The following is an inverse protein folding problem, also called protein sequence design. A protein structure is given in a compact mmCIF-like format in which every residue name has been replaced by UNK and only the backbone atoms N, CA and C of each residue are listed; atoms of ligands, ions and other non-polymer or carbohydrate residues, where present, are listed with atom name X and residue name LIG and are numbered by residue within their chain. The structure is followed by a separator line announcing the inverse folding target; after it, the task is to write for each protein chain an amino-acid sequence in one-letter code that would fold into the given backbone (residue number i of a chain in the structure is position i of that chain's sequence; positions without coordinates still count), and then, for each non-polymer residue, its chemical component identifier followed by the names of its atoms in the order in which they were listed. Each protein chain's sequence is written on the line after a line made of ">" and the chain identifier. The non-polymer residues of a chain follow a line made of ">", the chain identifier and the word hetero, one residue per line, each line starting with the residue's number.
data_IF_123793510088
#
_entry.id   IF_123793510088
#
_cell.length_a   1.000
_cell.length_b   1.000
_cell.length_c   1.000
_cell.angle_alpha   90.00
_cell.angle_beta   90.00
_cell.angle_gamma   90.00
#
_symmetry.space_group_name_H-M   'P 1'
#
loop_
_entity.id
_entity.type
_entity.pdbx_description
1 polymer ?
#
# COMPACT_ATOMS: atom_id res chain seq x y z
N UNK A 1 -8.88 4.79 32.60
CA UNK A 1 -9.11 3.93 31.59
C UNK A 1 -9.02 4.33 30.34
N UNK A 2 -7.74 3.36 29.98
CA UNK A 2 -6.41 4.24 28.79
C UNK A 2 -6.97 3.06 27.36
N UNK A 3 -8.07 3.95 26.71
CA UNK A 3 -8.20 3.77 25.52
C UNK A 3 -7.21 3.80 24.30
N UNK A 4 -5.98 2.87 24.90
CA UNK A 4 -4.94 2.42 23.86
C UNK A 4 -6.15 1.23 22.61
N UNK A 5 -6.60 2.14 21.34
CA UNK A 5 -6.68 1.22 20.26
C UNK A 5 -5.72 1.78 19.92
N UNK A 6 -5.09 0.81 19.82
CA UNK A 6 -3.57 0.39 18.97
C UNK A 6 -4.40 0.04 17.77
N UNK A 7 -4.44 0.80 16.52
CA UNK A 7 -4.74 0.84 15.56
C UNK A 7 -3.96 -0.29 14.59
N UNK A 8 -3.99 -1.66 14.92
CA UNK A 8 -3.05 -2.42 14.14
C UNK A 8 -3.31 -2.08 12.66
N UNK A 9 -2.02 -1.86 12.06
CA UNK A 9 -1.68 -1.76 11.01
C UNK A 9 -2.41 -2.80 10.08
N UNK A 10 -3.35 -2.52 9.62
CA UNK A 10 -3.87 -3.55 9.19
C UNK A 10 -5.73 -3.74 8.90
N UNK A 11 -6.28 -2.86 9.80
CA UNK A 11 -7.55 -2.67 10.40
C UNK A 11 -8.53 -1.71 10.28
N UNK A 12 -9.34 -1.21 9.54
CA UNK A 12 -10.01 -0.25 9.83
C UNK A 12 -11.18 -0.01 11.08
N UNK A 13 -11.27 1.06 11.57
CA UNK A 13 -11.98 0.98 12.93
C UNK A 13 -13.44 0.35 12.69
N UNK A 14 -13.46 -0.36 14.32
CA UNK A 14 -14.84 -0.94 14.15
C UNK A 14 -16.41 0.03 14.17
N UNK A 15 -16.52 1.24 14.02
CA UNK A 15 -17.02 2.51 13.75
C UNK A 15 -17.15 2.47 11.93
N UNK A 16 -16.24 2.03 11.31
CA UNK A 16 -15.84 2.02 9.92
C UNK A 16 -17.71 2.45 8.89
N UNK A 17 -17.70 2.85 8.37
CA UNK A 17 -18.66 2.78 7.71
C UNK A 17 -18.44 2.95 5.59
N UNK A 18 -18.73 2.26 4.97
CA UNK A 18 -18.08 2.81 3.28
C UNK A 18 -19.72 3.40 2.50
N UNK A 19 -19.44 3.74 1.60
CA UNK A 19 -20.55 4.16 0.69
C UNK A 19 -19.65 4.24 -0.97
N UNK A 20 -20.69 4.36 -1.66
CA UNK A 20 -20.02 4.16 -3.12
C UNK A 20 -20.17 5.56 -3.60
N UNK A 21 -18.80 6.67 -4.10
CA UNK A 21 -18.75 7.57 -5.02
C UNK A 21 -18.56 7.32 -6.36
N UNK A 22 -19.13 7.90 -7.53
CA UNK A 22 -18.85 7.45 -8.65
C UNK A 22 -17.85 8.79 -9.19
N UNK A 23 -16.74 7.92 -9.56
CA UNK A 23 -15.58 8.51 -10.61
C UNK A 23 -15.79 8.38 -11.92
N UNK A 24 -15.64 9.54 -12.42
CA UNK A 24 -15.49 9.15 -13.69
C UNK A 24 -14.78 8.52 -15.02
N UNK A 25 -13.51 8.33 -14.48
CA UNK A 25 -12.23 7.54 -14.75
C UNK A 25 -12.34 6.17 -14.61
N UNK A 26 -12.10 5.73 -13.20
CA UNK A 26 -11.98 4.33 -12.24
C UNK A 26 -13.50 3.78 -12.43
N UNK A 27 -14.62 4.76 -12.66
CA UNK A 27 -15.98 3.84 -11.78
C UNK A 27 -16.39 4.35 -10.08
N UNK A 28 -17.02 3.21 -10.19
CA UNK A 28 -17.37 3.21 -8.39
C UNK A 28 -16.13 3.76 -7.65
N UNK A 29 -15.86 3.98 -6.55
CA UNK A 29 -14.80 4.15 -5.92
C UNK A 29 -16.01 3.98 -4.07
N UNK A 30 -15.13 3.07 -3.63
CA UNK A 30 -15.62 3.07 -2.08
C UNK A 30 -14.83 4.08 -0.98
N UNK A 31 -15.69 4.52 -0.43
CA UNK A 31 -15.49 5.58 0.10
C UNK A 31 -15.29 5.10 1.75
N UNK A 32 -14.67 5.15 2.72
CA UNK A 32 -14.64 4.81 3.56
C UNK A 32 -14.42 5.76 5.21
N UNK A 33 -15.22 5.87 5.88
CA UNK A 33 -15.09 6.73 6.82
C UNK A 33 -15.19 6.01 8.50
N UNK A 34 -15.20 6.51 9.31
CA UNK A 34 -15.13 7.00 10.40
C UNK A 34 -16.48 6.76 11.09
N UNK A 35 -16.73 6.21 12.52
CA UNK A 35 -18.03 6.82 13.37
C UNK A 35 -18.32 8.08 13.14
N UNK A 36 -17.07 9.13 13.59
CA UNK A 36 -17.48 10.51 13.64
C UNK A 36 -17.36 11.45 12.18
N UNK A 37 -17.46 10.28 11.02
CA UNK A 37 -18.12 11.01 9.65
C UNK A 37 -16.35 11.13 8.84
N UNK A 38 -15.40 11.06 9.95
CA UNK A 38 -13.79 11.26 8.98
C UNK A 38 -13.80 10.92 7.67
N UNK A 39 -13.06 10.91 6.44
CA UNK A 39 -12.40 10.49 5.73
C UNK A 39 -11.39 9.45 6.53
N UNK A 40 -11.12 8.03 6.07
CA UNK A 40 -9.91 7.24 6.59
C UNK A 40 -9.51 7.11 5.13
N UNK A 41 -10.18 6.54 4.06
CA UNK A 41 -9.45 6.19 2.89
C UNK A 41 -10.77 6.11 1.55
N UNK A 42 -10.08 5.97 0.43
CA UNK A 42 -11.23 5.63 -0.92
C UNK A 42 -10.54 4.06 -0.85
N UNK A 43 -11.51 3.50 -1.57
CA UNK A 43 -10.74 2.23 -1.71
C UNK A 43 -11.34 1.96 -3.47
N UNK A 44 -10.27 1.04 -4.11
CA UNK A 44 -10.60 0.52 -5.58
C UNK A 44 -10.09 -0.96 -6.01
N UNK A 45 -10.15 -1.87 -6.56
CA UNK A 45 -10.02 -2.54 -7.33
C UNK A 45 -8.69 -2.27 -7.42
N UNK A 46 -7.62 -3.17 -7.64
CA UNK A 46 -6.58 -3.53 -8.40
C UNK A 46 -6.54 -4.39 -9.42
N UNK A 47 -7.11 -5.14 -9.55
CA UNK A 47 -7.50 -5.24 -11.22
C UNK A 47 -8.23 -4.47 -12.16
N UNK A 48 -9.03 -3.60 -11.33
CA UNK A 48 -9.63 -2.42 -12.08
C UNK A 48 -8.95 -1.45 -12.35
N UNK A 49 -7.98 -1.30 -11.59
CA UNK A 49 -6.56 -0.24 -11.91
C UNK A 49 -5.94 -0.87 -13.12
N UNK A 50 -5.26 -1.53 -13.13
CA UNK A 50 -4.52 -2.54 -14.08
C UNK A 50 -5.62 -2.43 -15.45
N UNK A 51 -6.98 -2.76 -15.51
CA UNK A 51 -7.71 -2.28 -16.50
C UNK A 51 -8.40 -1.35 -17.46
N UNK A 52 -7.70 0.13 -16.11
CA UNK A 52 -7.87 1.09 -16.67
C UNK A 52 -6.79 1.68 -17.82
N UNK A 53 -5.74 1.18 -17.62
CA UNK A 53 -4.65 1.33 -18.80
C UNK A 53 -5.05 1.17 -20.34
N UNK A 54 -6.47 0.50 -20.35
CA UNK A 54 -6.65 0.35 -21.59
C UNK A 54 -7.62 1.67 -22.33
N UNK A 55 -7.95 2.65 -20.87
CA UNK A 55 -8.59 4.02 -20.98
C UNK A 55 -7.45 4.80 -21.69
N UNK A 56 -6.44 4.93 -21.23
CA UNK A 56 -4.74 5.67 -21.12
C UNK A 56 -4.26 5.48 -22.05
N UNK A 57 -3.76 6.73 -22.49
CA UNK A 57 -2.39 7.03 -23.67
C UNK A 57 -1.16 6.68 -23.20
N UNK A 58 -1.34 7.04 -22.06
CA UNK A 58 0.50 6.76 -21.37
C UNK A 58 0.64 6.97 -19.96
N UNK A 59 1.28 5.98 -19.22
CA UNK A 59 1.78 5.70 -18.13
C UNK A 59 1.66 7.23 -17.27
N UNK A 60 2.19 8.45 -17.49
CA UNK A 60 1.70 9.35 -17.33
C UNK A 60 0.21 9.51 -16.99
N UNK A 61 -0.66 9.75 -17.69
CA UNK A 61 -2.23 9.79 -17.02
C UNK A 61 -2.41 8.82 -16.44
N UNK A 62 -2.85 7.65 -16.49
CA UNK A 62 -2.92 6.82 -15.74
C UNK A 62 -2.28 7.15 -13.81
N UNK A 63 -1.42 7.71 -14.04
CA UNK A 63 -0.46 8.03 -13.07
C UNK A 63 -1.44 9.51 -12.54
N UNK A 64 -1.49 10.20 -13.28
CA UNK A 64 -2.15 11.81 -12.92
C UNK A 64 -3.83 11.25 -12.56
N UNK A 65 -4.27 10.47 -13.31
CA UNK A 65 -5.58 10.00 -12.77
C UNK A 65 -5.57 9.29 -11.08
N UNK A 66 -4.68 8.18 -10.80
CA UNK A 66 -4.29 8.24 -9.48
C UNK A 66 -4.30 9.41 -8.73
N UNK A 67 -3.43 10.19 -8.94
CA UNK A 67 -2.86 11.45 -8.35
C UNK A 67 -3.89 12.31 -8.03
N UNK A 68 -5.04 12.45 -8.83
CA UNK A 68 -6.39 13.05 -9.20
C UNK A 68 -6.84 12.66 -7.68
N UNK A 69 -7.32 11.19 -7.16
CA UNK A 69 -7.78 10.81 -6.38
C UNK A 69 -7.55 10.57 -5.12
N UNK A 70 -6.23 10.57 -4.95
CA UNK A 70 -5.25 10.84 -3.90
C UNK A 70 -5.18 12.57 -3.73
N UNK A 71 -5.26 13.28 -4.45
CA UNK A 71 -5.72 14.54 -3.85
C UNK A 71 -6.87 14.73 -3.14
N UNK A 72 -8.48 14.40 -3.97
CA UNK A 72 -9.36 14.05 -3.32
C UNK A 72 -9.67 13.31 -1.36
N UNK A 73 -9.08 12.20 -1.91
CA UNK A 73 -8.97 11.45 -0.06
C UNK A 73 -7.98 10.87 0.09
N UNK A 74 -6.56 11.64 0.08
CA UNK A 74 -5.65 11.44 1.00
C UNK A 74 -5.08 9.84 0.69
N UNK A 75 -5.71 9.34 1.07
CA UNK A 75 -5.36 7.38 0.71
C UNK A 75 -6.29 6.54 0.00
N UNK A 76 -5.69 6.29 -0.87
CA UNK A 76 -6.71 4.85 -1.56
C UNK A 76 -5.96 3.81 -1.33
N UNK A 77 -6.56 2.76 -1.12
CA UNK A 77 -5.96 1.39 -1.04
C UNK A 77 -7.10 0.83 -2.11
N UNK A 78 -5.85 -0.38 -2.91
CA UNK A 78 -5.82 -1.00 -4.07
C UNK A 78 -6.02 -2.55 -3.20
N UNK A 79 -7.31 -2.81 -3.22
CA UNK A 79 -7.76 -3.97 -3.05
C UNK A 79 -7.39 -5.43 -4.18
N UNK A 80 -6.90 -6.67 -3.82
CA UNK A 80 -6.58 -7.41 -4.44
C UNK A 80 -7.00 -8.86 -3.90
N UNK A 81 -8.45 -9.76 -3.94
CA UNK A 81 -8.51 -11.03 -2.85
C UNK A 81 -7.11 -11.83 -2.78
N UNK A 82 -5.98 -12.07 -3.95
CA UNK A 82 -4.90 -12.86 -4.10
C UNK A 82 -3.75 -12.76 -3.09
N UNK A 83 -3.02 -13.33 -2.74
CA UNK A 83 -1.43 -13.37 -1.66
C UNK A 83 -0.42 -13.49 -2.82
N UNK A 84 -0.61 -12.74 -3.88
CA UNK A 84 0.25 -12.28 -4.81
C UNK A 84 0.02 -11.24 -5.50
N UNK A 85 -0.38 -10.40 -5.03
CA UNK A 85 -1.18 -8.91 -6.35
C UNK A 85 -0.47 -8.89 -7.46
N UNK A 86 -1.20 -8.74 -8.30
CA UNK A 86 -0.10 -7.90 -9.63
C UNK A 86 0.69 -6.52 -9.76
N UNK A 87 1.26 -6.64 -8.65
CA UNK A 87 1.91 -5.34 -8.22
C UNK A 87 3.52 -4.73 -9.48
N UNK A 88 3.95 -5.55 -9.66
CA UNK A 88 4.84 -5.73 -10.44
C UNK A 88 3.84 -4.92 -12.49
N UNK A 89 2.89 -5.42 -12.58
CA UNK A 89 2.11 -4.88 -13.70
C UNK A 89 1.17 -3.53 -13.44
N UNK A 90 0.97 -3.35 -11.89
CA UNK A 90 0.52 -1.61 -11.72
C UNK A 90 2.06 -1.46 -11.67
N UNK A 91 3.51 -1.07 -11.37
CA UNK A 91 4.25 -0.67 -11.37
C UNK A 91 5.03 -0.43 -12.85
N UNK A 92 4.67 -1.76 -13.99
CA UNK A 92 4.54 -1.04 -15.13
C UNK A 92 3.48 0.19 -15.85
N UNK A 93 2.60 0.31 -15.02
CA UNK A 93 2.12 1.29 -15.65
C UNK A 93 1.92 2.59 -15.15
N UNK A 94 2.66 2.66 -14.28
CA UNK A 94 2.82 4.03 -13.65
C UNK A 94 4.06 4.71 -13.94
N UNK A 95 4.22 5.71 -13.66
CA UNK A 95 5.46 7.01 -14.25
C UNK A 95 5.82 6.84 -12.63
N UNK A 96 6.87 6.29 -12.50
CA UNK A 96 7.96 6.31 -11.42
C UNK A 96 8.31 7.20 -10.58
N UNK A 97 8.92 8.26 -11.29
CA UNK A 97 9.60 9.95 -11.87
C UNK A 97 8.19 10.30 -10.44
N UNK A 98 7.05 9.98 -10.47
CA UNK A 98 5.73 10.65 -9.86
C UNK A 98 6.08 10.34 -8.45
N UNK A 99 6.23 8.81 -8.41
CA UNK A 99 6.27 8.82 -6.67
C UNK A 99 8.07 8.92 -6.18
N UNK A 100 7.50 9.64 -4.86
CA UNK A 100 8.71 10.16 -4.37
C UNK A 100 9.21 8.86 -3.52
N UNK A 101 8.99 8.35 -2.63
CA UNK A 101 9.31 6.95 -2.17
C UNK A 101 8.37 5.95 -1.87
N UNK A 102 8.70 4.52 -1.14
CA UNK A 102 7.87 3.58 -0.77
C UNK A 102 7.42 2.96 0.29
N UNK A 103 6.77 2.56 1.09
CA UNK A 103 6.72 2.35 2.27
C UNK A 103 6.27 0.71 2.55
N UNK A 104 7.14 -0.02 3.10
CA UNK A 104 6.40 -1.65 3.23
C UNK A 104 6.13 -2.08 4.75
N UNK A 105 4.75 -1.57 4.59
CA UNK A 105 4.63 -2.15 6.22
C UNK A 105 4.38 -3.34 6.27
N UNK A 106 4.65 -4.17 7.60
CA UNK A 106 4.70 -5.87 8.09
C UNK A 106 3.63 -5.70 9.21
N UNK A 107 2.61 -6.89 9.39
CA UNK A 107 2.29 -7.30 10.22
C UNK A 107 1.90 -8.65 10.57
N UNK A 108 1.65 -8.81 11.93
CA UNK A 108 1.35 -10.44 12.23
C UNK A 108 -0.38 -10.66 12.32
N UNK A 109 -0.94 -11.01 11.62
CA UNK A 109 -2.40 -11.41 11.55
C UNK A 109 -2.66 -12.83 11.82
N UNK A 110 -3.19 -13.07 13.25
CA UNK A 110 -4.20 -14.11 13.85
C UNK A 110 -5.48 -14.70 12.84
N UNK A 111 -4.92 -15.47 11.85
CA UNK A 111 -5.90 -16.32 11.18
C UNK A 111 -5.96 -17.84 11.85
N UNK A 112 -7.14 -18.10 12.30
CA UNK A 112 -7.16 -19.29 12.97
C UNK A 112 -5.99 -19.83 13.94
N UNK A 113 -5.69 -21.19 13.72
CA UNK A 113 -4.04 -21.39 14.53
C UNK A 113 -3.20 -21.13 13.90
N UNK A 114 -2.80 -20.32 12.93
CA UNK A 114 -2.17 -20.22 12.12
C UNK A 114 -1.57 -18.56 11.91
N UNK A 115 -0.09 -18.39 13.13
CA UNK A 115 0.06 -16.51 13.18
C UNK A 115 1.16 -16.35 11.68
N UNK A 116 0.51 -15.69 10.75
CA UNK A 116 0.81 -15.45 9.17
C UNK A 116 1.61 -13.96 9.75
N UNK A 117 2.84 -13.41 8.60
CA UNK A 117 3.22 -12.22 8.82
C UNK A 117 2.69 -12.34 7.40
N UNK A 118 1.87 -10.50 7.45
CA UNK A 118 1.46 -9.64 6.23
C UNK A 118 2.15 -8.94 5.68
N UNK A 119 2.28 -8.52 4.45
CA UNK A 119 2.82 -7.10 3.80
C UNK A 119 1.74 -6.21 3.09
N UNK A 120 2.03 -5.35 3.08
CA UNK A 120 1.27 -4.12 2.02
C UNK A 120 2.57 -3.26 1.34
N UNK A 121 2.56 -2.64 0.50
CA UNK A 121 3.17 -1.90 0.04
C UNK A 121 2.37 -0.52 -0.45
N UNK A 122 2.98 1.06 0.00
CA UNK A 122 2.65 2.40 -0.01
C UNK A 122 3.13 2.66 -0.73
N UNK A 123 2.44 3.40 -1.83
CA UNK A 123 3.56 4.79 -2.96
C UNK A 123 2.87 5.63 -2.53
N UNK A 124 4.16 6.60 -2.43
CA UNK A 124 3.83 8.06 -1.69
C UNK A 124 4.32 9.06 -3.06
N UNK A 125 3.16 9.50 -3.21
CA UNK A 125 3.10 11.14 -3.76
C UNK A 125 3.20 12.45 -3.48
N UNK A 126 3.03 13.33 -4.15
CA UNK A 126 3.09 14.67 -3.00
C UNK A 126 1.76 14.66 -2.86
N UNK A 127 0.47 14.40 -3.46
CA UNK A 127 -0.65 14.57 -3.15
C UNK A 127 -1.38 13.20 -2.14
N UNK A 128 -0.82 12.17 -1.63
CA UNK A 128 -1.41 11.43 -1.05
C UNK A 128 -0.64 10.16 -1.29
N UNK A 129 -1.04 9.00 -1.06
CA UNK A 129 -1.09 7.67 -0.86
C UNK A 129 -1.82 6.86 -1.83
N UNK A 130 -0.78 5.51 -1.86
CA UNK A 130 -1.87 4.45 -2.82
C UNK A 130 -1.04 3.54 -2.00
N UNK A 131 -1.85 2.85 -1.37
CA UNK A 131 -1.49 1.44 -0.72
C UNK A 131 -2.01 0.19 -1.93
N UNK A 132 -1.22 -0.46 -1.97
CA UNK A 132 -1.98 -1.99 -2.47
C UNK A 132 -2.06 -3.12 -1.03
N UNK A 133 -3.14 -3.06 -0.37
CA UNK A 133 -3.90 -3.67 0.61
C UNK A 133 -5.12 -4.81 0.34
N UNK A 134 -4.57 -5.86 1.80
CA UNK A 134 -3.61 -6.14 2.05
C UNK A 134 -3.11 -7.65 1.40
N UNK A 135 -2.52 -8.16 0.90
CA UNK A 135 -1.98 -9.01 -0.02
C UNK A 135 -0.94 -9.84 0.15
N UNK A 136 0.16 -9.67 0.77
CA UNK A 136 1.54 -10.63 0.43
C UNK A 136 1.78 -11.32 2.09
N UNK A 137 1.48 -12.99 1.56
CA UNK A 137 1.45 -13.88 2.66
C UNK A 137 2.49 -14.20 3.02
N UNK A 138 3.38 -13.83 3.98
CA UNK A 138 4.93 -14.54 3.72
C UNK A 138 5.18 -15.90 5.08
N UNK A 139 4.01 -16.10 5.20
CA UNK A 139 3.95 -17.82 6.12
C UNK A 139 3.78 -18.82 5.08
N UNK A 140 3.62 -18.97 3.22
CA UNK A 140 3.09 -19.41 2.76
C UNK A 140 4.73 -20.02 1.64
N UNK A 141 5.62 -18.99 1.51
CA UNK A 141 7.14 -19.28 0.89
C UNK A 141 7.51 -17.58 1.11
N UNK A 142 8.80 -17.40 1.54
CA UNK A 142 9.65 -16.46 1.63
C UNK A 142 9.74 -16.00 -0.03
N UNK A 143 9.79 -17.25 -0.60
CA UNK A 143 9.88 -16.44 -2.28
C UNK A 143 9.16 -16.09 -3.51
N UNK A 144 7.30 -15.99 -2.81
CA UNK A 144 6.29 -15.32 -3.19
C UNK A 144 6.04 -14.02 -2.80
N UNK A 145 6.78 -14.06 -1.08
CA UNK A 145 7.06 -12.13 -1.15
C UNK A 145 8.09 -11.95 -2.32
N UNK A 146 9.66 -12.58 -2.08
CA UNK A 146 10.49 -12.15 -3.07
C UNK A 146 10.20 -11.88 -4.20
N UNK A 147 9.60 -12.42 -4.77
CA UNK A 147 9.24 -12.65 -6.50
C UNK A 147 8.08 -11.67 -6.64
N UNK A 148 7.07 -11.30 -6.08
CA UNK A 148 5.69 -10.66 -5.84
C UNK A 148 6.16 -9.03 -5.73
N UNK A 149 6.94 -8.73 -4.42
CA UNK A 149 7.06 -7.55 -3.80
C UNK A 149 8.85 -7.33 -4.36
N UNK A 150 9.60 -7.55 -4.00
CA UNK A 150 11.06 -7.32 -3.72
C UNK A 150 11.36 -7.33 -5.38
N UNK A 151 11.04 -8.26 -5.99
CA UNK A 151 11.43 -8.70 -7.34
C UNK A 151 11.12 -7.31 -8.25
N UNK A 152 9.75 -7.37 -8.58
CA UNK A 152 9.56 -5.82 -8.69
C UNK A 152 9.97 -4.49 -8.37
N UNK A 153 10.25 -4.47 -7.20
CA UNK A 153 11.40 -3.56 -6.81
C UNK A 153 12.53 -3.15 -7.73
N UNK A 154 13.48 -4.15 -7.34
CA UNK A 154 14.55 -4.16 -8.01
C UNK A 154 14.53 -4.05 -9.58
N UNK A 155 13.68 -4.35 -9.92
CA UNK A 155 13.60 -4.23 -11.69
C UNK A 155 13.12 -3.14 -12.17
N UNK A 156 12.89 -2.09 -11.28
CA UNK A 156 12.01 -0.92 -11.58
C UNK A 156 13.29 0.36 -11.03
N UNK A 157 14.56 -0.38 -9.97
CA UNK A 157 15.61 0.44 -9.30
C UNK A 157 14.77 1.22 -7.91
N UNK A 158 13.63 0.37 -7.08
CA UNK A 158 12.63 1.29 -6.64
C UNK A 158 13.35 0.67 -4.96
N UNK A 159 14.47 -0.13 -5.08
CA UNK A 159 14.73 -0.37 -3.75
C UNK A 159 15.02 0.76 -2.66
N UNK A 160 16.00 1.60 -3.02
CA UNK A 160 16.78 2.83 -2.68
C UNK A 160 15.97 4.14 -2.20
N UNK A 161 14.63 3.94 -2.77
CA UNK A 161 13.14 5.08 -2.21
C UNK A 161 12.73 3.92 -1.47
N UNK A 162 13.16 2.64 -0.77
CA UNK A 162 12.05 2.23 0.13
C UNK A 162 12.28 2.19 1.13
N UNK A 163 11.23 2.17 2.19
CA UNK A 163 11.34 1.98 3.64
C UNK A 163 10.74 1.40 4.48
N UNK A 164 10.93 0.94 5.09
CA UNK A 164 10.16 -0.04 6.15
C UNK A 164 8.85 1.20 7.15
N UNK A 165 8.14 0.56 6.60
CA UNK A 165 6.64 1.29 7.63
C UNK A 165 6.93 0.63 9.19
N UNK A 166 7.52 1.60 10.21
CA UNK A 166 7.42 1.76 11.52
C UNK A 166 6.19 1.82 12.04
N UNK A 167 5.61 1.87 12.92
CA UNK A 167 4.56 2.02 13.93
C UNK A 167 5.07 3.63 14.13
N UNK A 168 4.12 4.87 13.50
CA UNK A 168 4.25 5.88 14.41
C UNK A 168 4.35 6.21 15.59
N UNK A 169 4.31 5.08 16.35
CA UNK A 169 4.08 6.00 17.97
C UNK A 169 5.35 5.16 18.49
N UNK A 170 5.87 4.70 17.90
CA UNK A 170 7.17 4.37 18.55
C UNK A 170 8.71 4.39 18.15
N UNK A 171 8.39 5.84 17.77
CA UNK A 171 9.80 6.96 16.98
C UNK A 171 9.70 7.46 17.96
N UNK A 172 11.29 7.03 19.39
CA UNK A 172 12.52 7.58 19.98
C UNK A 172 12.98 8.47 20.03
N UNK A 173 13.62 7.99 19.05
CA UNK A 173 15.45 8.40 18.04
C UNK A 173 15.26 8.31 16.93
N UNK A 174 15.99 8.96 16.49
CA UNK A 174 16.32 8.88 14.79
C UNK A 174 17.34 7.74 14.34
N UNK A 175 18.21 7.82 15.36
CA UNK A 175 19.33 7.36 15.05
C UNK A 175 19.21 5.06 14.78
N UNK A 176 17.78 4.74 15.31
CA UNK A 176 17.22 3.56 15.42
C UNK A 176 17.18 3.29 14.11
N UNK A 177 16.20 4.28 13.44
CA UNK A 177 15.18 4.18 12.46
C UNK A 177 15.77 4.20 10.85
N UNK A 178 17.17 5.36 11.22
CA UNK A 178 18.32 4.66 9.80
C UNK A 178 19.08 3.27 9.96
N UNK A 179 19.60 3.09 11.37
CA UNK A 179 19.81 1.52 11.20
C UNK A 179 18.89 0.33 11.22
N UNK A 180 17.72 0.42 11.02
CA UNK A 180 16.65 -0.71 11.20
C UNK A 180 15.99 -0.35 9.42
N UNK A 181 16.09 0.83 8.65
CA UNK A 181 16.00 1.06 7.67
C UNK A 181 17.19 0.35 6.95
N UNK A 182 18.55 0.42 6.92
CA UNK A 182 19.90 -0.06 6.54
C UNK A 182 19.83 -2.03 6.63
N UNK A 183 19.41 -2.28 7.66
CA UNK A 183 19.32 -3.24 7.92
C UNK A 183 17.92 -4.12 7.05
N UNK A 184 16.75 -3.30 6.69
CA UNK A 184 16.08 -3.81 5.61
C UNK A 184 15.97 -3.59 4.32
N UNK A 185 16.62 -2.76 3.93
CA UNK A 185 17.44 -2.30 2.67
C UNK A 185 18.28 -3.32 2.07
N UNK A 186 19.04 -3.64 3.27
CA UNK A 186 20.44 -5.17 2.94
C UNK A 186 19.86 -6.28 2.66
N UNK A 187 18.49 -6.17 3.61
CA UNK A 187 17.68 -7.80 3.79
C UNK A 187 16.87 -7.78 2.02
N UNK A 188 16.42 -6.42 1.58
CA UNK A 188 15.64 -6.12 0.50
C UNK A 188 16.81 -6.80 -1.08
N UNK A 189 17.85 -6.01 -0.48
CA UNK A 189 18.62 -6.39 -1.99
C UNK A 189 20.08 -7.69 -1.66
N UNK A 190 20.02 -8.69 -0.60
CA UNK A 190 20.39 -9.79 -0.75
C UNK A 190 19.81 -10.65 -1.23
N UNK A 191 18.59 -10.71 -1.19
CA UNK A 191 17.90 -11.78 -1.93
C UNK A 191 17.71 -11.05 -3.56
#
# INVERSE_FOLDING_TARGET
>A
MDNNRQVEIGSDPQDASSHKETDHFFGDVSVWINGEGALLHASLSLEDVIRSQRKVVSKIHLTQQLRRLTKKYGNIRLHDSRSSPSFWQLLSLLNLDDIHFLSIGLWKEKQSDITGVMANCTLHFLEGNVTVWPYWTLYKTDEEFLGSLVGPLRDNNLIERTVKQTDASRITDNSDVNRQNSDFLEYLRDY
#
